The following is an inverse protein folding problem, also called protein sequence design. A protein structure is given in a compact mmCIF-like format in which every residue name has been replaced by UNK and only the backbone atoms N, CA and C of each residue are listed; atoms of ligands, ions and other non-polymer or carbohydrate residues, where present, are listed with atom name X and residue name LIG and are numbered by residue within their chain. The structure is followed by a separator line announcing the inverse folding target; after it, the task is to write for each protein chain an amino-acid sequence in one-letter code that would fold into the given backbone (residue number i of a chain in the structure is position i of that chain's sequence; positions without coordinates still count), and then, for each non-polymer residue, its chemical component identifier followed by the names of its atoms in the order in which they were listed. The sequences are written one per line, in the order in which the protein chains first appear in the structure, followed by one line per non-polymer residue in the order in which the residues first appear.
data_IF_196026604423
#
_entry.id   IF_196026604423
#
_cell.length_a   1.000
_cell.length_b   1.000
_cell.length_c   1.000
_cell.angle_alpha   90.00
_cell.angle_beta   90.00
_cell.angle_gamma   90.00
#
_symmetry.space_group_name_H-M   'P 1'
#
loop_
_entity.id
_entity.type
_entity.pdbx_description
1 polymer ?
#
# COMPACT_ATOMS: atom_id res chain seq x y z
N UNK A 1 -3.87 -28.88 16.29
CA UNK A 1 -3.74 -28.95 14.70
C UNK A 1 -4.90 -27.78 13.78
N UNK A 2 -4.29 -26.56 13.59
CA UNK A 2 -5.33 -25.34 13.19
C UNK A 2 -5.53 -25.81 11.89
N UNK A 3 -6.67 -26.64 11.59
CA UNK A 3 -7.24 -27.10 9.74
C UNK A 3 -7.33 -25.56 9.08
N UNK A 4 -6.39 -25.39 9.10
CA UNK A 4 -6.82 -24.06 7.41
C UNK A 4 -7.54 -24.81 6.54
N UNK A 5 -8.72 -25.05 7.16
CA UNK A 5 -9.97 -24.58 5.60
C UNK A 5 -9.53 -23.69 4.03
N UNK A 6 -8.70 -24.09 3.67
CA UNK A 6 -8.19 -23.58 2.29
C UNK A 6 -9.82 -23.06 1.27
N UNK A 7 -9.78 -21.96 2.17
CA UNK A 7 -10.75 -21.00 1.06
C UNK A 7 -10.60 -20.69 -0.12
N UNK A 8 -11.22 -20.83 -1.50
CA UNK A 8 -10.79 -20.69 -2.55
C UNK A 8 -11.47 -19.57 -2.57
N UNK A 9 -10.92 -18.45 -2.99
CA UNK A 9 -11.75 -17.03 -3.33
C UNK A 9 -12.71 -17.45 -4.47
N UNK A 10 -13.89 -17.62 -5.08
CA UNK A 10 -14.30 -17.48 -6.11
C UNK A 10 -14.41 -16.35 -6.49
N UNK A 11 -14.66 -15.21 -5.75
CA UNK A 11 -15.09 -13.75 -5.89
C UNK A 11 -14.10 -13.08 -7.74
N UNK A 12 -14.79 -12.66 -7.95
CA UNK A 12 -14.50 -11.58 -9.67
C UNK A 12 -13.98 -10.77 -8.28
N UNK A 13 -12.51 -9.98 -9.44
CA UNK A 13 -11.80 -8.67 -8.93
C UNK A 13 -12.71 -7.89 -9.05
N UNK A 14 -13.39 -7.50 -9.37
CA UNK A 14 -15.12 -6.52 -9.50
C UNK A 14 -15.34 -6.26 -8.07
N UNK A 15 -15.96 -7.30 -7.25
CA UNK A 15 -16.93 -7.70 -6.68
C UNK A 15 -15.69 -7.22 -5.29
N UNK A 16 -14.42 -8.03 -5.26
CA UNK A 16 -13.90 -7.39 -4.31
C UNK A 16 -13.10 -5.89 -4.11
N UNK A 17 -13.24 -5.30 -5.80
CA UNK A 17 -13.26 -3.84 -5.51
C UNK A 17 -14.14 -3.07 -5.23
N UNK A 18 -15.68 -3.57 -5.46
CA UNK A 18 -16.89 -2.88 -4.93
C UNK A 18 -16.99 -3.01 -3.52
N UNK A 19 -16.34 -4.27 -2.82
CA UNK A 19 -16.98 -3.99 -1.33
C UNK A 19 -15.67 -3.30 -0.67
N UNK A 20 -14.34 -2.97 -2.03
CA UNK A 20 -13.52 -2.26 -0.92
C UNK A 20 -14.02 -1.16 -1.00
N UNK A 21 -14.53 -0.41 -2.40
CA UNK A 21 -15.28 0.86 -2.49
C UNK A 21 -16.84 0.78 -1.12
N UNK A 22 -17.37 0.25 -1.14
CA UNK A 22 -18.52 0.30 -0.03
C UNK A 22 -18.17 0.32 1.45
N UNK A 23 -17.31 -0.50 1.79
CA UNK A 23 -16.58 -0.04 2.90
C UNK A 23 -15.82 0.90 3.39
N UNK A 24 -15.29 1.86 2.21
CA UNK A 24 -14.80 3.42 2.38
C UNK A 24 -15.84 4.36 2.67
N UNK A 25 -16.96 3.96 1.86
CA UNK A 25 -18.09 4.93 1.65
C UNK A 25 -18.11 5.07 3.27
N UNK A 26 -18.61 6.56 3.61
CA UNK A 26 -18.57 7.02 4.90
C UNK A 26 -17.49 7.32 5.66
N UNK A 27 -16.27 6.89 5.37
CA UNK A 27 -15.42 6.68 6.35
C UNK A 27 -13.90 7.24 5.43
N UNK A 28 -14.17 7.61 4.28
CA UNK A 28 -12.84 8.03 3.60
C UNK A 28 -12.28 9.14 3.97
N UNK A 29 -12.53 10.05 5.08
CA UNK A 29 -11.98 10.86 5.57
C UNK A 29 -10.63 10.55 6.80
N UNK A 30 -11.79 9.24 7.47
CA UNK A 30 -10.58 8.92 8.64
C UNK A 30 -9.60 7.77 7.93
N UNK A 31 -10.02 6.99 6.88
CA UNK A 31 -9.02 6.32 5.98
C UNK A 31 -7.71 6.84 5.87
N UNK A 32 -8.25 8.13 4.84
CA UNK A 32 -7.10 9.74 4.24
C UNK A 32 -6.36 10.09 5.57
N UNK A 33 -6.99 10.50 6.67
CA UNK A 33 -6.21 10.93 7.80
C UNK A 33 -5.45 10.22 8.37
N UNK A 34 -5.14 8.76 8.37
CA UNK A 34 -4.68 7.93 8.72
C UNK A 34 -3.23 7.20 7.95
N UNK A 35 -3.81 7.70 7.04
CA UNK A 35 -3.05 7.39 5.61
C UNK A 35 -1.55 8.34 5.29
N UNK A 36 -2.78 9.31 6.06
CA UNK A 36 -1.77 11.03 5.54
C UNK A 36 -0.47 10.82 6.83
N UNK A 37 -0.98 10.29 8.38
CA UNK A 37 -0.24 10.36 9.18
C UNK A 37 1.03 8.98 8.70
N UNK A 38 0.73 7.93 8.45
CA UNK A 38 1.83 7.37 7.57
C UNK A 38 2.64 7.68 7.03
N UNK A 39 1.97 8.67 6.07
CA UNK A 39 2.58 8.91 5.02
C UNK A 39 4.05 10.18 5.90
N UNK A 40 3.69 10.89 6.55
CA UNK A 40 4.24 11.77 7.09
C UNK A 40 5.15 11.11 8.24
N UNK A 41 4.93 10.49 8.80
CA UNK A 41 5.65 9.19 9.82
C UNK A 41 6.75 8.68 8.81
N UNK A 42 6.92 8.46 7.69
CA UNK A 42 7.94 7.77 7.05
C UNK A 42 8.08 8.83 6.04
N UNK A 43 8.27 9.43 5.33
CA UNK A 43 8.46 10.47 5.02
C UNK A 43 9.28 12.13 5.32
N UNK A 44 8.33 12.49 6.26
CA UNK A 44 8.96 13.65 6.64
C UNK A 44 10.32 13.51 7.38
N UNK A 45 10.97 12.68 8.22
CA UNK A 45 12.62 12.21 8.74
C UNK A 45 13.18 12.12 7.46
N UNK A 46 12.86 11.26 6.58
CA UNK A 46 13.95 11.17 5.25
C UNK A 46 13.96 12.87 4.60
N UNK A 47 13.22 13.33 4.31
CA UNK A 47 13.47 14.77 3.67
C UNK A 47 14.03 15.49 4.86
N UNK A 48 13.73 15.74 5.93
CA UNK A 48 14.15 16.53 6.81
C UNK A 48 15.85 16.22 7.56
N UNK A 49 16.11 14.92 7.46
CA UNK A 49 17.60 14.88 8.00
C UNK A 49 18.51 15.10 6.61
N UNK A 50 18.64 15.13 5.56
CA UNK A 50 19.32 15.31 4.29
C UNK A 50 19.69 17.21 4.13
N UNK A 51 18.62 17.61 4.84
CA UNK A 51 17.83 19.35 4.78
C UNK A 51 19.10 19.90 5.98
N UNK A 52 18.85 19.22 6.66
CA UNK A 52 19.50 19.56 8.12
C UNK A 52 20.72 19.54 8.26
N UNK A 53 21.61 18.26 7.95
CA UNK A 53 22.77 18.00 8.30
C UNK A 53 23.87 17.85 7.33
N UNK A 54 23.51 18.39 5.76
CA UNK A 54 24.79 18.35 5.02
C UNK A 54 25.52 17.86 5.04
N UNK A 55 25.71 16.51 5.61
CA UNK A 55 26.61 15.63 5.52
C UNK A 55 26.33 14.59 4.48
N UNK A 56 27.41 13.78 4.04
CA UNK A 56 28.08 12.76 3.04
C UNK A 56 26.76 11.30 3.71
N UNK A 57 26.93 11.51 5.35
CA UNK A 57 26.33 10.33 6.04
C UNK A 57 24.93 10.63 6.41
N UNK A 58 24.18 11.59 5.87
CA UNK A 58 22.69 11.95 6.06
C UNK A 58 21.73 11.21 5.03
N UNK A 59 22.41 10.48 3.67
CA UNK A 59 21.88 9.53 2.99
C UNK A 59 21.83 8.22 3.58
N UNK A 60 22.96 7.79 4.13
CA UNK A 60 23.06 6.86 4.61
C UNK A 60 22.02 6.77 6.00
N UNK A 61 21.62 7.81 6.56
CA UNK A 61 21.08 7.73 7.61
C UNK A 61 19.50 7.44 7.56
N UNK A 62 19.37 8.13 6.23
CA UNK A 62 17.90 8.40 5.90
C UNK A 62 17.80 6.64 5.42
N UNK A 63 18.48 5.94 4.39
CA UNK A 63 18.16 4.88 3.98
C UNK A 63 17.92 3.82 5.27
N UNK A 64 18.54 3.84 6.63
CA UNK A 64 19.29 2.85 7.81
C UNK A 64 17.40 3.39 8.06
N UNK A 65 16.91 4.99 8.31
CA UNK A 65 15.93 5.10 8.72
C UNK A 65 14.76 4.34 7.94
N UNK A 66 14.46 4.52 6.35
CA UNK A 66 13.76 3.95 6.15
C UNK A 66 13.41 2.43 5.97
N UNK A 67 14.78 1.79 6.55
CA UNK A 67 14.23 0.31 6.29
C UNK A 67 13.93 0.14 7.30
N UNK A 68 14.38 0.66 8.73
CA UNK A 68 13.89 0.05 9.63
C UNK A 68 12.22 0.89 10.50
N UNK A 69 11.57 1.60 9.40
CA UNK A 69 10.34 2.52 9.74
C UNK A 69 9.35 1.44 9.11
N UNK A 70 10.08 0.78 7.70
CA UNK A 70 8.93 0.15 6.85
C UNK A 70 8.33 -0.74 7.34
N UNK A 71 8.43 -1.55 7.63
CA UNK A 71 8.10 -2.79 8.55
C UNK A 71 6.80 -2.64 9.16
N UNK A 72 7.52 -1.79 10.51
CA UNK A 72 6.56 -2.06 11.35
C UNK A 72 5.41 -0.74 10.89
N UNK A 73 5.73 -0.18 9.99
CA UNK A 73 4.74 0.85 9.05
C UNK A 73 3.71 -0.17 8.20
N UNK A 74 4.07 -0.67 7.73
CA UNK A 74 3.65 -1.73 6.84
C UNK A 74 2.37 -2.39 7.80
N UNK A 75 2.97 -3.02 8.96
CA UNK A 75 2.38 -3.86 9.91
C UNK A 75 0.93 -2.80 10.65
N UNK A 76 1.43 -1.42 10.59
CA UNK A 76 0.40 -0.81 11.22
C UNK A 76 -0.86 -0.53 10.12
N UNK A 77 -0.45 -0.30 8.89
CA UNK A 77 -1.49 0.27 7.72
C UNK A 77 -2.01 -1.27 7.61
N UNK A 78 -1.50 -2.53 7.69
CA UNK A 78 -2.50 -3.81 7.72
C UNK A 78 -3.53 -3.90 8.84
N UNK A 79 -2.94 -3.58 10.01
CA UNK A 79 -3.59 -3.50 11.50
C UNK A 79 -5.00 -2.73 11.32
N UNK A 80 -4.69 -1.24 10.52
CA UNK A 80 -5.70 -0.48 10.24
C UNK A 80 -6.91 -0.71 9.27
N UNK A 81 -6.55 -1.37 8.22
CA UNK A 81 -7.00 -1.98 7.20
C UNK A 81 -8.16 -3.07 7.74
N UNK A 82 -7.49 -4.01 8.23
CA UNK A 82 -8.48 -5.10 8.95
C UNK A 82 -9.68 -4.54 9.51
N UNK A 83 -9.58 -3.79 10.52
CA UNK A 83 -10.01 -3.11 11.40
C UNK A 83 -11.29 -2.40 10.92
N UNK A 84 -10.76 -1.29 9.80
CA UNK A 84 -11.77 -0.83 8.90
C UNK A 84 -12.48 -1.69 8.08
N UNK A 85 -11.60 -2.95 7.11
CA UNK A 85 -13.16 -3.29 6.81
C UNK A 85 -13.62 -4.47 7.54
N UNK A 86 -13.55 -5.14 8.67
CA UNK A 86 -14.10 -5.58 9.87
C UNK A 86 -15.28 -4.40 10.33
N UNK A 87 -15.55 -3.16 9.65
CA UNK A 87 -16.33 -1.58 10.90
C UNK A 87 -16.04 -2.02 11.94
N UNK A 88 -15.15 -2.07 12.61
CA UNK A 88 -14.12 -1.86 13.92
C UNK A 88 -13.16 -0.20 13.83
N UNK A 89 -13.57 0.44 15.08
CA UNK A 89 -13.51 1.64 15.01
C UNK A 89 -12.12 2.13 15.03
N UNK A 90 -11.92 2.46 13.58
CA UNK A 90 -10.45 2.96 12.87
C UNK A 90 -9.57 3.93 13.64
N UNK A 91 -8.63 3.85 14.59
CA UNK A 91 -8.13 4.99 15.61
C UNK A 91 -6.65 4.87 15.02
N UNK A 92 -6.00 6.46 15.30
CA UNK A 92 -4.68 6.02 15.11
C UNK A 92 -4.35 5.80 15.55
N UNK A 93 -4.09 4.90 16.75
CA UNK A 93 -3.76 4.01 18.15
C UNK A 93 -3.52 2.92 17.40
N UNK A 94 -4.32 2.05 16.47
CA UNK A 94 -4.19 0.98 15.46
C UNK A 94 -2.84 1.11 15.04
N UNK A 95 -2.33 1.95 13.99
CA UNK A 95 -1.68 2.52 13.32
C UNK A 95 -0.28 2.14 14.26
N UNK A 96 -0.19 2.76 15.47
CA UNK A 96 0.80 2.68 16.53
C UNK A 96 0.92 1.55 17.22
N UNK A 97 0.07 0.50 16.62
CA UNK A 97 0.20 -0.89 17.22
C UNK A 97 1.04 -1.30 16.75
N UNK A 98 1.27 -1.04 15.29
CA UNK A 98 2.21 -1.61 14.39
C UNK A 98 3.76 -1.33 14.59
N UNK A 99 4.09 -0.23 15.53
CA UNK A 99 5.09 -0.35 16.39
C UNK A 99 5.73 -0.78 17.47
N UNK A 100 4.14 -1.56 18.32
CA UNK A 100 5.07 -2.46 19.37
C UNK A 100 5.30 -3.47 19.07
N UNK A 101 5.01 -3.99 17.65
CA UNK A 101 5.73 -5.30 17.11
C UNK A 101 6.96 -4.59 16.24
N UNK A 102 7.27 -3.97 16.50
CA UNK A 102 8.46 -3.63 15.20
C UNK A 102 9.26 -4.48 14.93
N UNK A 103 9.97 -5.09 16.02
CA UNK A 103 10.95 -6.21 15.82
C UNK A 103 10.51 -7.41 14.77
N UNK A 104 8.84 -7.95 14.95
CA UNK A 104 8.80 -8.58 14.68
C UNK A 104 8.10 -8.20 12.64
N UNK A 105 7.76 -7.03 12.74
CA UNK A 105 7.29 -6.64 11.74
C UNK A 105 8.65 -6.46 11.11
N UNK A 106 9.74 -5.58 11.25
CA UNK A 106 11.17 -5.78 10.89
C UNK A 106 11.54 -7.37 10.15
N UNK A 107 11.73 -8.03 10.83
CA UNK A 107 12.00 -9.34 11.08
C UNK A 107 11.30 -10.10 9.11
N UNK A 108 9.66 -10.08 9.10
CA UNK A 108 8.50 -10.26 8.72
C UNK A 108 9.40 -9.59 7.20
N UNK A 109 9.76 -8.43 7.03
CA UNK A 109 9.79 -7.36 6.09
C UNK A 109 10.98 -7.57 5.38
N UNK A 110 12.21 -8.04 5.94
CA UNK A 110 13.44 -8.03 5.51
C UNK A 110 13.25 -9.79 4.84
N UNK A 111 12.62 -10.85 6.02
CA UNK A 111 12.69 -12.24 5.22
C UNK A 111 11.60 -12.10 3.81
N UNK A 112 10.55 -11.28 3.65
CA UNK A 112 9.92 -11.13 2.28
C UNK A 112 11.11 -10.31 1.13
N UNK A 113 11.71 -9.35 1.67
CA UNK A 113 12.37 -8.43 0.86
C UNK A 113 13.75 -9.63 -0.08
N UNK A 114 14.05 -10.14 1.23
CA UNK A 114 15.42 -11.29 0.53
C UNK A 114 15.19 -12.26 0.11
N UNK A 115 13.93 -13.08 0.12
CA UNK A 115 13.52 -14.31 -0.62
C UNK A 115 12.80 -13.65 -1.93
N UNK A 116 12.07 -12.44 -2.47
CA UNK A 116 11.52 -11.79 -3.34
C UNK A 116 12.84 -11.65 -4.13
N UNK A 117 13.93 -10.72 -3.71
CA UNK A 117 15.08 -10.17 -4.41
C UNK A 117 16.14 -11.48 -5.25
N UNK A 118 16.23 -12.43 -4.18
CA UNK A 118 17.17 -13.22 -4.42
C UNK A 118 16.27 -14.38 -5.64
N UNK A 119 15.01 -14.29 -5.84
CA UNK A 119 14.12 -14.94 -6.35
C UNK A 119 14.12 -14.20 -7.55
N UNK A 120 13.89 -12.62 -7.88
CA UNK A 120 13.56 -11.73 -9.02
C UNK A 120 15.48 -11.78 -9.49
N UNK A 121 16.39 -11.90 -8.71
CA UNK A 121 17.61 -12.08 -9.30
C UNK A 121 18.23 -13.23 -10.57
N UNK A 122 17.33 -14.27 -9.74
CA UNK A 122 17.33 -15.14 -11.26
C UNK A 122 16.56 -15.00 -12.20
N UNK A 123 15.19 -14.97 -12.01
CA UNK A 123 14.70 -14.09 -13.00
C UNK A 123 13.33 -13.63 -12.65
N UNK A 124 12.71 -12.82 -13.36
CA UNK A 124 11.68 -11.70 -12.98
C UNK A 124 10.61 -12.42 -12.47
N UNK A 125 9.88 -13.19 -13.11
CA UNK A 125 8.60 -14.15 -12.87
C UNK A 125 8.40 -14.73 -11.73
N UNK A 126 9.25 -15.62 -11.24
CA UNK A 126 9.21 -16.29 -9.92
C UNK A 126 9.28 -15.21 -9.03
N UNK A 127 9.95 -13.91 -9.05
CA UNK A 127 10.05 -12.71 -8.15
C UNK A 127 8.59 -12.62 -7.77
N UNK A 128 8.04 -11.87 -9.00
CA UNK A 128 6.99 -11.98 -8.92
C UNK A 128 5.50 -12.64 -7.81
N UNK A 129 6.03 -13.89 -8.48
CA UNK A 129 5.09 -14.85 -8.26
C UNK A 129 5.33 -15.45 -6.40
N UNK A 130 6.66 -14.33 -5.96
CA UNK A 130 7.16 -15.04 -4.59
C UNK A 130 6.32 -13.67 -3.60
N UNK A 131 6.47 -12.46 -4.44
CA UNK A 131 5.68 -11.68 -3.79
C UNK A 131 4.56 -11.42 -3.68
N UNK A 132 3.49 -12.20 -4.64
CA UNK A 132 2.30 -12.97 -4.70
C UNK A 132 1.75 -13.26 -3.52
N UNK A 133 2.61 -14.64 -3.29
CA UNK A 133 2.71 -15.65 -2.25
C UNK A 133 2.67 -14.83 -0.75
N UNK A 134 3.54 -13.86 -0.80
CA UNK A 134 3.57 -13.68 0.57
C UNK A 134 2.97 -12.16 0.87
N UNK A 135 2.27 -12.01 -0.01
CA UNK A 135 1.65 -10.27 0.21
C UNK A 135 0.61 -10.61 1.59
N UNK A 136 -0.02 -11.44 1.88
CA UNK A 136 -0.91 -11.52 3.24
C UNK A 136 -0.01 -11.96 4.41
N UNK A 137 1.09 -11.65 4.52
CA UNK A 137 2.08 -12.33 5.60
C UNK A 137 1.71 -10.86 7.03
N UNK A 138 1.63 -10.08 6.49
CA UNK A 138 1.72 -8.86 7.44
C UNK A 138 0.02 -8.79 7.54
N UNK A 139 -0.60 -9.02 6.99
CA UNK A 139 -2.44 -9.43 7.22
C UNK A 139 -2.47 -10.20 8.65
N UNK A 140 -1.50 -11.60 8.50
CA UNK A 140 -1.85 -12.78 8.97
C UNK A 140 -0.91 -12.18 10.61
N UNK A 141 0.06 -11.70 10.48
CA UNK A 141 0.95 -10.91 11.96
C UNK A 141 0.06 -9.64 12.54
N UNK A 142 -0.71 -8.88 11.81
CA UNK A 142 -1.88 -7.79 12.26
C UNK A 142 -3.37 -8.87 13.03
N UNK A 143 -3.46 -9.97 12.63
CA UNK A 143 -4.43 -11.05 13.40
C UNK A 143 -3.91 -11.96 14.55
N UNK A 144 -2.87 -12.44 14.04
CA UNK A 144 -2.04 -13.01 15.02
C UNK A 144 -0.91 -12.57 15.89
N UNK A 145 -0.56 -11.48 16.59
CA UNK A 145 0.80 -11.11 16.96
C UNK A 145 1.31 -12.08 17.40
N UNK A 146 1.06 -12.73 18.10
CA UNK A 146 1.85 -13.94 18.59
C UNK A 146 2.96 -14.75 17.99
N UNK A 147 2.50 -14.85 16.54
CA UNK A 147 3.26 -15.80 15.63
C UNK A 147 4.36 -15.46 15.46
N UNK A 148 5.25 -16.07 15.03
CA UNK A 148 6.78 -15.85 14.26
C UNK A 148 6.74 -15.46 13.14
N UNK A 149 7.50 -14.58 12.85
CA UNK A 149 7.43 -13.73 11.34
C UNK A 149 7.35 -14.91 9.85
N UNK A 150 7.88 -16.03 10.54
CA UNK A 150 8.44 -17.24 10.15
C UNK A 150 7.12 -18.25 10.14
N UNK A 151 6.27 -18.78 10.55
CA UNK A 151 5.18 -18.81 10.64
C UNK A 151 4.05 -17.99 10.31
N UNK A 152 4.27 -16.76 9.82
CA UNK A 152 3.14 -15.79 9.54
C UNK A 152 3.74 -15.75 7.52
N UNK A 153 4.88 -16.29 6.97
CA UNK A 153 4.93 -16.42 6.18
C UNK A 153 4.94 -18.01 5.55
N UNK A 154 4.71 -18.87 6.25
CA UNK A 154 4.14 -20.44 5.49
C UNK A 154 2.71 -20.40 5.94
N UNK A 155 2.01 -19.87 6.68
CA UNK A 155 0.48 -19.48 6.73
C UNK A 155 0.43 -18.77 5.61
N UNK A 156 0.74 -17.28 5.06
CA UNK A 156 0.71 -16.65 3.73
C UNK A 156 0.58 -17.51 2.24
N UNK A 157 1.91 -18.23 2.15
CA UNK A 157 2.20 -19.10 1.57
C UNK A 157 0.85 -20.33 1.59
N UNK A 158 0.27 -20.81 2.35
CA UNK A 158 -0.82 -22.03 2.48
C UNK A 158 -2.26 -21.39 1.70
N UNK A 159 -2.39 -20.03 2.81
CA UNK A 159 -3.40 -19.37 2.02
C UNK A 159 -3.23 -18.97 0.59
N UNK A 160 -2.37 -18.36 0.54
CA UNK A 160 -2.11 -18.09 -1.14
C UNK A 160 -1.81 -19.30 -2.24
N UNK A 161 -2.27 -20.22 -1.86
CA UNK A 161 -1.55 -21.60 -3.07
C UNK A 161 -2.89 -21.45 -4.26
N UNK A 162 -3.90 -21.71 -3.76
CA UNK A 162 -4.99 -21.72 -4.99
C UNK A 162 -5.40 -20.19 -5.09
N UNK A 163 -4.87 -19.12 -4.37
CA UNK A 163 -5.61 -18.29 -4.42
C UNK A 163 -4.53 -17.01 -5.24
N UNK A 164 -3.15 -17.63 -5.47
CA UNK A 164 -2.14 -16.43 -6.21
C UNK A 164 -2.83 -15.69 -7.53
N UNK A 165 -2.98 -16.49 -8.29
CA UNK A 165 -3.93 -15.84 -9.54
C UNK A 165 -4.94 -14.96 -9.98
N UNK A 166 -6.20 -15.11 -8.67
CA UNK A 166 -6.79 -14.21 -8.28
C UNK A 166 -6.23 -12.91 -7.47
N UNK A 167 -5.24 -12.92 -6.94
CA UNK A 167 -4.66 -11.72 -6.34
C UNK A 167 -3.92 -10.95 -7.48
N UNK A 168 -3.56 -11.85 -8.30
CA UNK A 168 -2.53 -10.95 -9.19
C UNK A 168 -3.48 -10.35 -10.40
N UNK A 169 -4.66 -11.00 -11.11
CA UNK A 169 -5.96 -9.93 -11.50
C UNK A 169 -6.03 -9.22 -10.70
N UNK A 170 -6.64 -9.46 -9.71
CA UNK A 170 -6.69 -8.01 -8.76
C UNK A 170 -5.71 -7.25 -8.30
N UNK A 171 -4.16 -7.21 -8.76
CA UNK A 171 -3.06 -6.53 -8.80
C UNK A 171 -3.12 -5.52 -10.39
N UNK A 172 -3.17 -6.75 -11.40
CA UNK A 172 -3.73 -6.05 -12.99
C UNK A 172 -4.74 -5.28 -12.85
N UNK A 173 -5.21 -5.68 -12.05
CA UNK A 173 -6.82 -4.23 -12.30
C UNK A 173 -6.80 -2.56 -11.92
N UNK A 174 -5.97 -2.60 -10.78
CA UNK A 174 -5.44 -1.68 -10.25
C UNK A 174 -3.92 -1.19 -10.76
N UNK A 175 -3.20 -1.53 -11.88
CA UNK A 175 -2.03 -1.56 -13.20
C UNK A 175 -2.27 -0.39 -13.90
N UNK A 176 -3.44 -0.15 -14.73
CA UNK A 176 -4.08 1.02 -15.01
C UNK A 176 -3.64 2.30 -14.47
N UNK A 177 -4.53 2.36 -13.16
CA UNK A 177 -4.76 3.60 -12.26
C UNK A 177 -3.96 3.96 -12.05
N UNK A 178 -2.65 2.61 -10.93
CA UNK A 178 -0.93 3.21 -10.93
C UNK A 178 -0.08 3.96 -11.33
N UNK A 179 -0.41 3.30 -12.97
CA UNK A 179 0.03 4.99 -13.99
C UNK A 179 -0.77 5.74 -14.33
N UNK A 180 -1.63 6.09 -13.58
CA UNK A 180 -2.60 7.47 -14.19
C UNK A 180 -2.59 7.87 -13.03
N UNK A 181 -2.28 7.79 -11.87
CA UNK A 181 -1.84 8.22 -10.33
C UNK A 181 -0.12 8.73 -10.30
N UNK A 182 0.42 7.76 -10.98
CA UNK A 182 1.94 7.88 -11.18
C UNK A 182 2.58 8.89 -12.17
N UNK A 183 1.73 9.18 -13.46
CA UNK A 183 1.62 10.33 -13.93
C UNK A 183 1.87 11.95 -13.65
N UNK A 184 1.27 12.40 -12.90
CA UNK A 184 1.32 13.47 -12.00
C UNK A 184 2.96 13.88 -11.94
N UNK A 185 3.30 13.16 -10.99
CA UNK A 185 5.06 13.27 -9.66
C UNK A 185 5.58 13.06 -11.08
N UNK A 186 5.58 11.95 -11.89
CA UNK A 186 6.38 12.19 -13.50
C UNK A 186 6.69 13.24 -13.83
N UNK A 187 5.45 13.81 -14.40
CA UNK A 187 5.52 15.33 -14.97
C UNK A 187 6.44 15.76 -14.61
N UNK A 188 5.61 16.32 -12.97
CA UNK A 188 6.54 17.34 -11.94
C UNK A 188 8.04 17.11 -11.76
N UNK A 189 8.36 16.07 -12.23
CA UNK A 189 9.77 15.75 -11.96
C UNK A 189 10.04 16.08 -12.84
N UNK A 190 9.91 15.68 -14.27
CA UNK A 190 10.48 16.20 -15.61
C UNK A 190 10.80 17.38 -15.99
N UNK A 191 9.36 18.19 -15.88
CA UNK A 191 9.20 19.44 -15.74
C UNK A 191 10.25 20.31 -14.83
N UNK A 192 10.28 19.80 -13.64
CA UNK A 192 11.76 20.25 -12.37
C UNK A 192 13.32 20.05 -13.39
N UNK A 193 13.54 19.07 -13.86
CA UNK A 193 14.93 18.67 -14.86
C UNK A 193 15.24 19.49 -15.76
N UNK A 194 14.07 19.47 -16.71
CA UNK A 194 14.25 19.82 -17.83
C UNK A 194 13.96 22.00 -17.79
N UNK A 195 13.50 22.10 -17.16
CA UNK A 195 13.22 23.67 -16.36
C UNK A 195 14.44 24.44 -15.73
N UNK A 196 15.30 23.71 -15.24
CA UNK A 196 16.23 24.00 -15.08
C UNK A 196 17.55 23.80 -16.52
N UNK A 197 17.17 23.36 -16.99
CA UNK A 197 17.99 23.66 -18.42
C UNK A 197 17.82 24.51 -19.44
N UNK A 198 16.95 24.84 -19.64
CA UNK A 198 16.56 26.32 -20.42
C UNK A 198 15.90 25.70 -21.70
N UNK A 199 16.21 24.28 -22.03
CA UNK A 199 15.42 23.36 -23.69
C UNK A 199 13.94 23.74 -23.78
N UNK A 200 13.16 23.64 -22.30
CA UNK A 200 11.64 23.18 -22.69
C UNK A 200 10.94 24.50 -22.94
N UNK A 201 11.40 25.27 -23.12
CA UNK A 201 10.72 26.77 -23.52
C UNK A 201 11.13 27.73 -24.79
N UNK A 202 11.29 27.66 -26.09
CA UNK A 202 11.32 28.23 -27.14
C UNK A 202 10.40 29.83 -26.80
N UNK A 203 11.15 30.76 -26.99
CA UNK A 203 10.66 32.41 -26.89
C UNK A 203 9.50 32.61 -27.42
N UNK A 204 8.74 31.64 -28.35
CA UNK A 204 7.54 32.31 -29.07
C UNK A 204 6.00 32.04 -28.60
N UNK A 205 6.01 32.52 -26.74
CA UNK A 205 4.54 32.08 -26.35
C UNK A 205 5.32 32.76 -25.24
N UNK A 206 4.62 33.69 -24.80
CA UNK A 206 4.96 34.72 -23.73
C UNK A 206 5.21 33.99 -21.76
N UNK A 207 5.03 32.60 -22.05
CA UNK A 207 5.55 31.94 -20.71
C UNK A 207 6.80 32.14 -20.16
N UNK A 208 7.21 32.95 -20.48
CA UNK A 208 8.36 33.48 -19.51
C UNK A 208 8.28 34.21 -18.65
N UNK A 209 7.44 34.89 -18.33
CA UNK A 209 7.08 35.51 -17.16
C UNK A 209 6.34 34.48 -16.05
N UNK A 210 5.38 33.70 -16.65
CA UNK A 210 4.55 32.27 -16.08
C UNK A 210 5.81 30.90 -15.36
N UNK A 211 6.90 30.84 -16.36
CA UNK A 211 8.12 30.03 -16.53
C UNK A 211 8.50 30.52 -15.05
N UNK A 212 9.00 31.79 -15.10
CA UNK A 212 9.85 32.14 -14.34
C UNK A 212 9.19 32.33 -12.92
N UNK A 213 8.07 31.85 -12.98
CA UNK A 213 7.32 32.30 -11.52
C UNK A 213 7.16 30.84 -10.97
N UNK A 214 6.98 29.90 -12.11
CA UNK A 214 6.81 28.47 -11.36
C UNK A 214 8.76 27.86 -11.68
N UNK A 215 9.35 28.61 -12.32
CA UNK A 215 10.89 28.24 -11.77
C UNK A 215 11.50 28.46 -10.13
N UNK A 216 11.30 29.52 -10.00
CA UNK A 216 11.21 29.93 -8.79
C UNK A 216 10.47 29.55 -7.17
N UNK A 217 9.50 29.41 -7.64
CA UNK A 217 8.42 28.07 -7.04
C UNK A 217 9.35 26.76 -6.90
N UNK A 218 9.61 26.19 -8.02
CA UNK A 218 10.00 25.08 -7.99
C UNK A 218 10.63 24.46 -7.46
N UNK A 219 11.74 25.43 -7.34
CA UNK A 219 13.54 25.31 -6.95
C UNK A 219 13.32 25.16 -5.41
N UNK A 220 12.37 25.59 -4.34
CA UNK A 220 11.85 25.12 -3.28
C UNK A 220 11.92 23.35 -2.51
N UNK A 221 12.67 23.18 -1.69
CA UNK A 221 12.96 22.03 -1.67
C UNK A 221 10.85 21.03 -0.95
N UNK A 222 10.59 21.67 -1.16
CA UNK A 222 8.73 21.75 -0.33
C UNK A 222 8.05 22.16 -1.46
N UNK A 223 7.66 22.17 -2.61
CA UNK A 223 6.92 22.57 -3.60
C UNK A 223 4.94 22.02 -3.30
N UNK A 224 3.85 23.04 -2.45
CA UNK A 224 2.74 22.69 -2.52
C UNK A 224 2.64 21.71 -3.25
N UNK A 225 2.73 21.76 -4.65
CA UNK A 225 2.47 20.86 -6.12
C UNK A 225 3.05 19.40 -6.06
N UNK A 226 4.01 19.52 -5.67
CA UNK A 226 4.91 18.18 -5.50
C UNK A 226 3.73 17.26 -4.70
N UNK A 227 4.12 17.63 -2.94
CA UNK A 227 3.33 16.86 -1.78
C UNK A 227 1.49 16.47 -2.82
N UNK A 228 0.68 17.58 -3.52
CA UNK A 228 -0.70 17.54 -4.54
C UNK A 228 -0.76 16.80 -5.35
N UNK A 229 0.68 16.43 -6.33
CA UNK A 229 0.68 15.47 -7.17
C UNK A 229 0.45 14.15 -6.63
N UNK A 230 1.22 13.34 -5.75
CA UNK A 230 1.17 12.58 -4.88
C UNK A 230 -0.34 11.91 -4.48
N UNK A 231 -1.49 13.28 -4.38
CA UNK A 231 -2.47 12.58 -4.02
C UNK A 231 -3.29 11.48 -4.35
N UNK A 232 -2.92 11.10 -6.06
CA UNK A 232 -3.46 10.36 -6.92
C UNK A 232 -3.41 9.10 -5.99
N UNK A 233 -1.52 8.93 -5.45
CA UNK A 233 -1.19 7.48 -5.61
C UNK A 233 -1.77 7.29 -3.81
N UNK A 234 -1.57 8.19 -2.82
CA UNK A 234 -2.41 8.32 -1.51
C UNK A 234 -3.64 7.05 -1.72
N UNK A 235 -4.76 7.96 -2.58
CA UNK A 235 -6.03 7.74 -3.15
C UNK A 235 -6.44 6.12 -3.37
N UNK A 236 -5.23 5.83 -4.12
CA UNK A 236 -5.37 4.63 -4.86
C UNK A 236 -4.62 3.81 -3.75
N UNK A 237 -3.64 4.12 -2.84
CA UNK A 237 -3.09 3.05 -1.74
C UNK A 237 -4.00 2.78 -1.06
N UNK A 238 -4.76 3.98 -0.43
CA UNK A 238 -5.86 3.22 0.93
C UNK A 238 -7.12 2.59 0.07
N UNK A 239 -7.57 2.37 -1.16
CA UNK A 239 -8.32 1.62 -1.92
C UNK A 239 -7.58 0.52 -1.87
N UNK A 240 -6.34 0.42 -2.69
CA UNK A 240 -5.59 -1.16 -2.53
C UNK A 240 -5.41 -1.95 -1.02
N UNK A 241 -5.23 -1.24 0.01
CA UNK A 241 -5.48 -1.62 1.03
C UNK A 241 -6.29 -2.42 1.57
N UNK A 242 -7.61 -1.36 1.22
CA UNK A 242 -8.80 -2.29 2.08
C UNK A 242 -9.26 -3.30 1.06
N UNK A 243 -8.64 -3.20 -0.44
CA UNK A 243 -9.12 -4.51 -1.45
C UNK A 243 -8.41 -5.59 -0.84
N UNK A 244 -6.89 -5.54 -0.66
CA UNK A 244 -5.98 -6.49 0.37
C UNK A 244 -6.71 -7.23 1.56
N UNK A 245 -7.16 -5.88 2.19
CA UNK A 245 -7.82 -6.68 3.60
C UNK A 245 -9.06 -7.41 2.94
N UNK A 246 -10.01 -7.22 2.13
CA UNK A 246 -11.02 -7.85 1.84
C UNK A 246 -10.45 -9.30 1.28
N UNK A 247 -9.65 -9.30 0.48
CA UNK A 247 -9.39 -10.20 -0.32
C UNK A 247 -8.44 -11.84 0.73
N UNK A 248 -7.70 -10.54 1.86
CA UNK A 248 -7.33 -11.43 3.04
C UNK A 248 -8.61 -12.09 3.73
N UNK A 249 -9.38 -11.44 4.58
CA UNK A 249 -10.59 -11.91 4.78
C UNK A 249 -11.66 -13.07 4.11
N UNK A 250 -11.33 -12.69 2.72
CA UNK A 250 -12.35 -14.04 1.87
C UNK A 250 -11.34 -14.94 2.11
N UNK A 251 -10.13 -15.43 1.57
CA UNK A 251 -9.33 -16.23 1.45
C UNK A 251 -9.21 -17.06 3.24
N UNK A 252 -9.16 -16.23 3.89
CA UNK A 252 -9.26 -16.58 5.14
C UNK A 252 -10.45 -17.32 6.18
N UNK A 253 -11.49 -17.50 4.84
CA UNK A 253 -12.57 -17.78 5.17
C UNK A 253 -13.40 -16.73 6.26
N UNK A 254 -13.44 -15.55 6.86
CA UNK A 254 -14.08 -14.83 7.82
C UNK A 254 -14.71 -14.09 7.10
N UNK A 255 -15.38 -14.06 5.81
CA UNK A 255 -16.00 -13.35 5.00
C UNK A 255 -16.66 -14.41 3.60
N UNK A 256 -18.12 -14.77 4.24
CA UNK A 256 -18.80 -15.47 3.12
C UNK A 256 -19.87 -14.65 2.17
N UNK A 257 -19.75 -13.94 0.99
CA UNK A 257 -20.22 -13.46 0.15
C UNK A 257 -21.46 -14.09 0.00
N UNK A 258 -22.75 -13.51 0.50
CA UNK A 258 -23.94 -14.58 0.32
C UNK A 258 -24.87 -13.51 -1.17
N UNK A 259 -24.67 -14.29 -2.23
CA UNK A 259 -25.77 -13.96 -3.43
C UNK A 259 -27.12 -13.63 -2.77
N UNK A 260 -27.68 -12.15 -3.28
CA UNK A 260 -29.07 -11.68 -3.51
C UNK A 260 -30.14 -12.88 -3.47
N UNK A 261 -29.70 -13.71 -4.54
CA UNK A 261 -30.32 -15.14 -5.16
C UNK A 261 -30.39 -16.10 -3.97
N UNK A 262 -29.52 -16.05 -2.80
CA UNK A 262 -29.53 -17.43 -2.02
C UNK A 262 -29.63 -16.62 -0.76
N UNK A 263 -30.38 -15.33 -0.34
CA UNK A 263 -30.99 -14.77 0.25
C UNK A 263 -32.45 -15.03 0.50
N UNK A 264 -32.78 -14.60 -0.94
CA UNK A 264 -34.43 -14.73 -1.15
C UNK A 264 -34.93 -16.31 -1.25
N UNK A 265 -34.07 -17.20 -1.59
CA UNK A 265 -34.27 -18.50 -1.18
C UNK A 265 -34.40 -18.86 0.08
N UNK A 266 -33.63 -17.85 1.29
CA UNK A 266 -34.05 -18.37 2.64
C UNK A 266 -34.76 -17.79 3.06
N UNK A 267 -35.50 -16.20 2.40
CA UNK A 267 -36.75 -15.82 3.23
C UNK A 267 -37.49 -16.50 2.38
N UNK A 268 -37.81 -17.37 1.18
CA UNK A 268 -38.51 -18.17 0.85
C UNK A 268 -39.30 -19.43 1.17
N UNK A 269 -38.04 -20.25 2.11
CA UNK A 269 -38.22 -21.17 2.67
C UNK A 269 -38.74 -20.91 4.18
N UNK A 270 -38.66 -19.45 4.69
CA UNK A 270 -39.04 -19.00 5.92
C UNK A 270 -40.82 -18.65 5.80
N UNK A 271 -41.51 -18.61 4.89
CA UNK A 271 -42.92 -18.37 5.04
C UNK A 271 -43.54 -19.72 4.39
#
# INVERSE_FOLDING_TARGET
MIEFEQNKVVEPARTVRAMARQVLEGRWLEALLVSVVMYVITTVPSLVIPYLTQTTFALSAVNAYSLIITGPAALGMCIYFVHVFRQQPGGVEHLLRGFQYASKAIILFVLIVVRVFFLSLLLILPGIWAALRYSQAFFILADSPEKTARQCLWESSLLMRNNIGKLFWLEASFLGWALLASMPPAFGLTVRTFAGSGILFPPLFGWKEVANLWLEQASAPLHPLFALLGIGSLFLGIYMGVAHACFYDLANGNLKVQRAEDIRSMSDDEL
#
